data_IF_359837606621
#
_entry.id   IF_359837606621
#
_cell.length_a   1.000
_cell.length_b   1.000
_cell.length_c   1.000
_cell.angle_alpha   90.00
_cell.angle_beta   90.00
_cell.angle_gamma   90.00
#
_symmetry.space_group_name_H-M   'P 1'
#
loop_
_entity.id
_entity.type
_entity.pdbx_description
1 polymer ?
#
# COMPACT_ATOMS: atom_id res chain seq x y z
N UNK A 1 -18.35 -3.74 0.41
CA UNK A 1 -17.27 -4.22 1.54
C UNK A 1 -15.90 -3.20 1.81
N UNK A 2 -15.52 -2.84 3.26
CA UNK A 2 -14.41 -2.16 3.80
C UNK A 2 -13.48 -3.18 4.59
N UNK A 3 -12.49 -3.00 5.02
CA UNK A 3 -11.72 -3.25 5.84
C UNK A 3 -9.74 -2.84 5.57
N UNK A 4 -9.88 -2.74 6.90
CA UNK A 4 -8.48 -2.30 7.90
C UNK A 4 -7.67 -3.67 7.95
N UNK A 5 -6.31 -3.84 7.30
CA UNK A 5 -5.40 -4.54 7.26
C UNK A 5 -4.30 -3.64 7.62
N UNK A 6 -3.11 -4.61 8.02
CA UNK A 6 -1.48 -4.08 7.97
C UNK A 6 -1.24 -4.32 9.69
N UNK A 7 0.18 -3.38 10.50
CA UNK A 7 0.43 -2.96 9.23
C UNK A 7 1.26 -3.90 8.35
N UNK A 8 1.09 -3.22 6.89
CA UNK A 8 2.16 -3.94 5.88
C UNK A 8 3.68 -2.80 5.60
N UNK A 9 4.44 -3.30 5.42
CA UNK A 9 6.07 -2.52 5.17
C UNK A 9 6.05 -1.17 6.12
N UNK A 10 5.46 -1.17 7.37
CA UNK A 10 5.36 0.33 7.81
C UNK A 10 4.27 0.89 7.54
N UNK A 11 3.04 0.39 6.68
CA UNK A 11 1.93 1.00 6.26
C UNK A 11 0.40 0.48 7.05
N UNK A 12 -0.76 0.89 7.29
CA UNK A 12 -1.74 0.42 7.22
C UNK A 12 -2.39 0.47 6.20
N UNK A 13 -3.47 -0.38 5.39
CA UNK A 13 -4.17 0.00 4.36
C UNK A 13 -5.68 0.02 5.31
N UNK A 14 -6.75 1.06 4.57
CA UNK A 14 -7.89 1.42 4.86
C UNK A 14 -8.83 0.75 3.45
N UNK A 15 -8.88 -0.39 3.39
CA UNK A 15 -9.36 -0.81 1.77
C UNK A 15 -11.00 -0.71 1.97
N UNK A 16 -11.65 -0.24 0.74
CA UNK A 16 -13.07 -0.80 0.28
C UNK A 16 -13.05 -0.73 -1.02
N UNK A 17 -14.72 -1.61 -1.77
CA UNK A 17 -15.02 -1.52 -2.48
C UNK A 17 -15.87 -0.98 -3.54
N UNK A 18 -15.76 -0.50 -4.47
CA UNK A 18 -17.32 -0.05 -5.36
C UNK A 18 -17.87 -1.16 -6.41
N UNK A 19 -18.74 -1.57 -6.51
CA UNK A 19 -19.43 -2.04 -7.36
C UNK A 19 -19.60 -1.17 -8.73
N UNK A 20 -19.32 -1.95 -10.31
CA UNK A 20 -19.30 -1.61 -10.90
C UNK A 20 -20.23 -2.54 -12.54
N UNK A 21 -20.60 -1.81 -13.48
CA UNK A 21 -20.61 -2.95 -14.27
C UNK A 21 -19.77 -4.35 -14.90
N UNK A 22 -18.18 -4.05 -14.66
CA UNK A 22 -17.34 -4.91 -14.96
C UNK A 22 -16.79 -6.00 -13.76
N UNK A 23 -17.83 -5.65 -12.26
CA UNK A 23 -17.65 -6.35 -11.29
C UNK A 23 -16.96 -5.03 -10.36
N UNK A 24 -16.34 -5.87 -9.67
CA UNK A 24 -15.89 -4.83 -8.10
C UNK A 24 -14.60 -4.15 -8.50
N UNK A 25 -14.06 -3.18 -8.20
CA UNK A 25 -12.92 -2.31 -7.84
C UNK A 25 -13.01 -2.23 -6.01
N UNK A 26 -11.30 -2.53 -5.71
CA UNK A 26 -10.86 -2.48 -3.97
C UNK A 26 -10.09 -1.04 -4.61
N UNK A 27 -10.23 -0.13 -3.70
CA UNK A 27 -9.05 0.80 -3.15
C UNK A 27 -8.68 1.13 -2.23
N UNK A 28 -7.40 1.16 -1.69
CA UNK A 28 -7.22 1.78 -0.43
C UNK A 28 -6.42 3.02 -0.29
N UNK A 29 -6.29 3.41 1.24
CA UNK A 29 -5.37 4.47 1.53
C UNK A 29 -4.40 4.12 2.29
N UNK A 30 -3.24 4.01 1.89
CA UNK A 30 -1.85 3.62 2.69
C UNK A 30 -1.65 5.02 3.75
N UNK A 31 -1.49 4.39 5.08
CA UNK A 31 -1.61 5.09 6.24
C UNK A 31 -0.62 4.85 6.89
N UNK A 32 -0.01 6.14 7.80
CA UNK A 32 1.14 5.21 8.80
C UNK A 32 1.21 5.28 9.75
N UNK A 33 -0.28 5.45 10.20
CA UNK A 33 -1.00 5.26 11.56
C UNK A 33 -2.15 4.31 11.42
N UNK A 34 -3.08 3.51 12.02
CA UNK A 34 -4.22 2.45 12.28
C UNK A 34 -5.02 3.81 12.04
N UNK A 35 -5.85 3.63 10.98
CA UNK A 35 -6.93 4.27 11.17
C UNK A 35 -8.29 4.11 12.03
N UNK A 36 -9.26 4.67 12.38
CA UNK A 36 -10.36 3.86 13.65
C UNK A 36 -11.35 3.53 12.16
N UNK A 37 -11.54 4.39 10.69
CA UNK A 37 -12.34 4.12 10.12
C UNK A 37 -11.45 4.47 8.40
N UNK A 38 -11.88 3.82 7.78
CA UNK A 38 -11.36 3.35 6.49
C UNK A 38 -12.11 4.60 5.50
N UNK A 39 -13.21 5.58 6.05
CA UNK A 39 -13.16 7.04 5.63
C UNK A 39 -12.33 8.14 6.21
N UNK A 40 -12.33 7.94 7.02
CA UNK A 40 -11.67 9.05 7.90
C UNK A 40 -9.86 8.67 8.20
N UNK A 41 -9.14 8.11 7.12
CA UNK A 41 -7.74 7.89 7.08
C UNK A 41 -7.01 9.30 7.17
N UNK A 42 -6.82 9.96 8.42
CA UNK A 42 -6.53 11.07 7.99
C UNK A 42 -5.05 11.60 7.95
N UNK A 43 -4.20 9.73 8.22
CA UNK A 43 -2.75 10.00 8.24
C UNK A 43 -1.97 9.16 6.61
N UNK A 44 -3.72 9.30 5.62
CA UNK A 44 -3.16 8.70 4.43
C UNK A 44 -2.14 9.63 3.74
N UNK A 45 -1.06 9.03 3.03
CA UNK A 45 -0.34 9.19 2.24
C UNK A 45 0.02 8.91 1.02
N UNK A 46 -0.74 8.16 1.01
CA UNK A 46 -1.08 7.66 -1.09
C UNK A 46 -2.47 6.75 -0.76
N UNK A 47 -3.19 7.03 -1.81
CA UNK A 47 -4.15 6.05 -2.58
C UNK A 47 -4.10 4.81 -3.82
N UNK A 48 -3.78 3.46 -3.54
CA UNK A 48 -3.81 2.36 -4.33
C UNK A 48 -5.33 1.70 -4.96
N UNK A 49 -5.22 1.39 -6.04
CA UNK A 49 -6.11 0.75 -6.36
C UNK A 49 -6.46 -0.76 -7.64
N UNK A 50 -7.18 -1.62 -7.28
CA UNK A 50 -7.49 -2.70 -8.02
C UNK A 50 -8.62 -3.03 -8.40
N UNK A 51 -8.77 -4.39 -9.57
CA UNK A 51 -9.87 -4.43 -10.14
C UNK A 51 -10.34 -4.68 -11.12
N UNK A 52 -11.16 -4.80 -12.27
CA UNK A 52 -12.26 -5.38 -11.82
C UNK A 52 -12.12 -6.84 -11.02
N UNK A 53 -12.93 -7.10 -10.57
CA UNK A 53 -12.77 -8.70 -9.70
C UNK A 53 -14.31 -8.89 -9.63
N UNK A 54 -14.96 -10.38 -9.87
CA UNK A 54 -15.56 -10.57 -9.83
C UNK A 54 -16.78 -10.47 -8.13
N UNK A 55 -15.59 -10.81 -7.35
CA UNK A 55 -16.35 -10.72 -5.92
C UNK A 55 -15.08 -9.58 -5.23
N UNK A 56 -16.52 -8.79 -4.23
CA UNK A 56 -15.59 -7.96 -3.65
C UNK A 56 -14.31 -7.96 -2.71
N UNK A 57 -14.02 -9.95 -1.98
CA UNK A 57 -13.61 -10.07 -1.22
C UNK A 57 -12.39 -10.46 -1.67
N UNK A 58 -12.45 -10.85 -3.10
CA UNK A 58 -11.32 -11.40 -4.46
C UNK A 58 -10.54 -9.61 -5.02
N UNK A 59 -11.47 -9.02 -4.65
CA UNK A 59 -10.71 -7.29 -5.10
C UNK A 59 -9.89 -6.70 -4.19
N UNK A 60 -10.04 -7.10 -2.79
CA UNK A 60 -9.71 -6.48 -1.60
C UNK A 60 -8.61 -7.61 -1.26
N UNK A 61 -8.30 -8.95 -1.54
CA UNK A 61 -7.60 -9.64 -1.76
C UNK A 61 -6.21 -8.97 -2.79
N UNK A 62 -6.58 -9.26 -3.94
CA UNK A 62 -5.96 -9.03 -5.17
C UNK A 62 -4.92 -7.18 -4.60
N UNK A 63 -5.58 -6.74 -4.36
CA UNK A 63 -5.31 -5.28 -3.51
C UNK A 63 -4.10 -5.03 -2.64
N UNK A 64 -4.70 -5.97 -1.41
CA UNK A 64 -3.26 -6.18 -0.41
C UNK A 64 -2.41 -7.17 -1.35
N UNK A 65 -2.33 -8.23 -2.24
CA UNK A 65 -1.14 -8.83 -2.71
C UNK A 65 -0.19 -7.81 -3.66
N UNK A 66 -0.75 -6.95 -4.34
CA UNK A 66 -0.31 -5.92 -4.97
C UNK A 66 0.29 -5.04 -4.42
N UNK A 67 -0.22 -4.74 -3.07
CA UNK A 67 0.08 -3.24 -2.64
C UNK A 67 1.70 -3.99 -2.04
N UNK A 68 1.10 -5.12 -1.32
CA UNK A 68 2.58 -5.83 -0.16
C UNK A 68 3.57 -5.50 -1.00
N UNK A 69 3.79 -6.69 -2.26
CA UNK A 69 4.34 -6.78 -3.04
C UNK A 69 5.16 -5.91 -3.64
N UNK A 70 4.54 -4.29 -3.76
CA UNK A 70 5.06 -3.19 -4.41
C UNK A 70 5.87 -2.46 -3.45
N UNK A 71 5.44 -2.22 -1.81
CA UNK A 71 5.91 -1.84 -0.55
C UNK A 71 7.53 -3.19 -0.09
N UNK A 72 7.40 -4.02 -0.53
CA UNK A 72 8.27 -5.35 -0.46
C UNK A 72 9.38 -4.56 -1.28
N UNK A 73 8.95 -4.36 -2.89
CA UNK A 73 9.90 -4.20 -3.60
C UNK A 73 10.85 -2.57 -3.23
N UNK A 74 9.71 -1.95 -2.85
CA UNK A 74 10.05 0.06 -2.62
C UNK A 74 11.12 -0.16 -1.34
N UNK A 75 11.16 -1.38 -0.47
CA UNK A 75 11.54 -1.54 0.59
C UNK A 75 13.00 -1.93 0.42
N UNK A 76 12.88 -2.95 -0.25
CA UNK A 76 14.00 -3.72 -1.02
C UNK A 76 15.27 -2.72 -1.66
N UNK A 77 14.88 -1.90 -2.82
CA UNK A 77 15.45 -0.59 -3.07
C UNK A 77 16.28 0.00 -2.02
N UNK A 78 17.76 -0.03 -1.68
CA UNK A 78 18.33 0.67 -0.80
C UNK A 78 18.09 2.52 -1.48
N UNK A 79 17.60 3.43 -0.71
CA UNK A 79 17.18 4.33 -0.65
C UNK A 79 18.95 5.18 -1.54
N UNK A 80 18.42 5.86 -2.45
CA UNK A 80 20.11 6.41 -3.28
C UNK A 80 21.38 7.11 -2.07
N UNK A 81 20.41 7.82 -1.00
CA UNK A 81 21.31 8.19 -0.27
C UNK A 81 22.58 7.06 0.77
N UNK A 82 22.01 5.69 0.73
CA UNK A 82 22.72 4.81 1.18
C UNK A 82 23.98 4.31 0.66
N UNK A 83 23.95 4.11 -0.61
CA UNK A 83 24.95 4.39 -1.68
C UNK A 83 26.27 4.98 -1.54
N UNK A 84 25.75 6.72 -1.36
CA UNK A 84 26.63 7.67 -1.40
C UNK A 84 27.45 8.01 -0.24
N UNK A 85 27.11 7.34 0.84
CA UNK A 85 27.77 7.23 2.24
C UNK A 85 29.02 6.53 2.60
N UNK A 86 29.20 5.16 1.76
CA UNK A 86 30.01 4.23 2.11
C UNK A 86 31.49 4.77 0.99
N UNK A 87 31.32 5.93 0.19
CA UNK A 87 32.38 6.34 -0.39
C UNK A 87 33.41 7.29 -0.34
N UNK A 88 33.84 7.10 1.14
CA UNK A 88 35.22 8.09 2.11
C UNK A 88 36.08 7.37 0.87
N UNK A 89 36.81 8.81 0.48
CA UNK A 89 38.38 8.81 -0.33
C UNK A 89 39.22 8.49 0.94
N UNK A 90 39.88 7.26 0.75
CA UNK A 90 41.44 7.48 1.81
C UNK A 90 42.18 8.17 1.56
N UNK A 91 42.27 9.54 2.03
CA UNK A 91 43.49 9.99 1.65
C UNK A 91 45.03 9.28 1.73
N UNK A 92 45.65 9.75 0.78
CA UNK A 92 47.21 9.12 0.82
C UNK A 92 47.74 10.31 0.28
#
# INVERSE_FOLDING_TARGET
>A
MEQITGPVHGYWLACYTVPSEQGHYAYAKLCIAAPDDVWEANFAVRKVGAGPCTDPAEAIRLLVERTTSRLARKAAQPSEWMILLESTPTAR
#
